data_IF_202273948004
#
_entry.id   IF_202273948004
#
_cell.length_a   1.000
_cell.length_b   1.000
_cell.length_c   1.000
_cell.angle_alpha   90.00
_cell.angle_beta   90.00
_cell.angle_gamma   90.00
#
_symmetry.space_group_name_H-M   'P 1'
#
loop_
_entity.id
_entity.type
_entity.pdbx_description
1 polymer ?
#
# COMPACT_ATOMS: atom_id res chain seq x y z
N UNK A 1 21.28 0.81 -17.02
CA UNK A 1 20.75 0.76 -15.61
C UNK A 1 19.55 0.33 -15.61
N UNK A 2 19.29 -0.81 -15.00
CA UNK A 2 17.65 -1.36 -14.31
C UNK A 2 16.84 -0.37 -13.63
N UNK A 3 15.91 0.01 -13.27
CA UNK A 3 15.21 0.22 -12.16
C UNK A 3 14.79 -0.67 -11.14
N UNK A 4 15.30 -0.17 -10.19
CA UNK A 4 15.01 -1.08 -8.43
C UNK A 4 13.84 -0.46 -7.67
N UNK A 5 12.80 -0.95 -7.62
CA UNK A 5 11.98 -0.46 -6.88
C UNK A 5 11.93 -1.40 -5.26
N UNK A 6 11.58 -0.52 -4.25
CA UNK A 6 11.22 -1.45 -3.06
C UNK A 6 9.71 -1.20 -2.86
N UNK A 7 8.93 -2.50 -2.97
CA UNK A 7 7.85 -2.38 -2.45
C UNK A 7 7.22 -2.50 -1.05
N UNK A 8 7.03 -1.84 -0.21
CA UNK A 8 6.09 -2.46 1.18
C UNK A 8 5.12 -2.03 1.56
N UNK A 9 4.66 -3.07 2.35
CA UNK A 9 3.11 -3.24 2.36
C UNK A 9 2.79 -3.84 4.02
N UNK A 10 2.80 -2.67 4.85
CA UNK A 10 2.63 -3.04 6.31
C UNK A 10 1.29 -3.79 6.66
N UNK A 11 1.35 -4.80 7.73
CA UNK A 11 0.03 -5.18 7.88
C UNK A 11 -0.11 -5.39 9.52
N UNK A 12 -0.86 -5.82 9.99
CA UNK A 12 -1.01 -5.71 11.25
C UNK A 12 0.20 -6.59 12.41
N UNK A 13 0.24 -7.54 11.86
CA UNK A 13 1.20 -8.91 12.40
C UNK A 13 2.70 -9.03 11.31
N UNK A 14 2.50 -8.35 10.45
CA UNK A 14 4.32 -8.33 9.65
C UNK A 14 4.10 -7.08 8.58
N UNK A 15 5.32 -6.71 8.68
CA UNK A 15 5.80 -6.05 7.16
C UNK A 15 6.14 -6.88 6.14
N UNK A 16 5.49 -6.81 4.68
CA UNK A 16 5.81 -7.60 3.74
C UNK A 16 6.60 -6.30 3.14
N UNK A 17 8.16 -7.07 2.17
CA UNK A 17 9.11 -5.92 1.82
C UNK A 17 9.59 -7.08 0.24
N UNK A 18 9.42 -6.19 -0.62
CA UNK A 18 9.70 -6.94 -2.06
C UNK A 18 10.65 -5.67 -2.56
N UNK A 19 11.85 -6.84 -3.38
CA UNK A 19 12.73 -5.28 -4.00
C UNK A 19 12.46 -6.09 -5.45
N UNK A 20 12.22 -5.40 -6.42
CA UNK A 20 12.49 -5.70 -7.85
C UNK A 20 14.03 -4.47 -9.00
N UNK A 21 13.53 -5.89 -9.44
CA UNK A 21 14.72 -5.43 -10.61
C UNK A 21 13.86 -5.43 -11.77
N UNK A 22 14.18 -4.15 -12.35
CA UNK A 22 12.45 -4.48 -13.38
C UNK A 22 11.32 -4.75 -12.66
N UNK A 23 10.65 -5.61 -13.63
CA UNK A 23 9.14 -6.38 -13.29
C UNK A 23 9.84 -7.62 -12.41
N UNK A 24 11.01 -7.96 -12.22
CA UNK A 24 11.47 -9.41 -11.38
C UNK A 24 11.57 -9.21 -9.85
N UNK A 25 10.94 -9.74 -8.82
CA UNK A 25 11.23 -9.65 -7.57
C UNK A 25 12.27 -10.16 -7.67
N UNK A 26 13.62 -9.11 -6.80
CA UNK A 26 15.29 -9.92 -6.52
C UNK A 26 14.75 -10.33 -4.80
N UNK A 27 14.10 -9.51 -4.61
CA UNK A 27 13.74 -9.82 -2.83
C UNK A 27 12.83 -10.41 -2.43
N UNK A 28 12.26 -11.07 -1.81
CA UNK A 28 10.36 -10.94 -1.10
C UNK A 28 10.69 -11.40 0.43
N UNK A 29 10.36 -10.96 1.81
CA UNK A 29 10.62 -10.79 2.80
C UNK A 29 9.56 -10.56 3.69
N UNK A 30 9.06 -11.79 4.77
CA UNK A 30 8.04 -11.11 5.32
C UNK A 30 8.17 -10.50 6.76
N UNK A 31 8.59 -9.77 6.96
CA UNK A 31 8.99 -9.48 8.28
C UNK A 31 8.05 -9.42 9.23
N UNK A 32 8.02 -10.51 10.56
CA UNK A 32 7.02 -10.87 11.27
C UNK A 32 6.94 -10.31 12.70
N UNK A 33 5.66 -9.95 13.28
CA UNK A 33 5.82 -9.07 14.49
C UNK A 33 4.82 -9.77 15.68
N UNK A 34 6.17 -9.93 16.90
CA UNK A 34 5.03 -10.79 17.86
C UNK A 34 4.26 -9.97 18.45
N UNK A 35 3.42 -10.32 19.01
CA UNK A 35 1.79 -9.52 20.01
C UNK A 35 2.79 -8.29 21.32
N UNK A 36 4.17 -8.85 21.28
CA UNK A 36 5.00 -8.41 22.67
C UNK A 36 5.64 -7.03 21.96
N UNK A 37 5.74 -7.53 21.02
CA UNK A 37 6.78 -6.11 20.15
C UNK A 37 5.53 -4.82 19.78
N UNK A 38 4.53 -5.68 19.14
CA UNK A 38 3.53 -4.66 19.01
C UNK A 38 2.36 -3.53 20.14
N UNK A 39 2.56 -4.70 21.17
CA UNK A 39 2.04 -3.92 22.44
C UNK A 39 3.35 -2.90 23.15
N UNK A 40 4.14 -2.80 22.82
CA UNK A 40 4.67 -1.39 23.43
C UNK A 40 4.70 -0.59 22.51
N UNK A 41 3.52 -0.33 21.86
CA UNK A 41 3.03 0.77 21.17
C UNK A 41 2.10 1.47 21.08
N UNK A 42 1.34 2.42 21.77
CA UNK A 42 0.29 2.86 21.83
C UNK A 42 -0.88 3.18 20.80
N UNK A 43 -0.41 2.79 19.43
CA UNK A 43 -0.98 3.48 18.45
C UNK A 43 -0.38 3.12 17.10
N UNK A 44 -0.71 3.09 15.82
CA UNK A 44 -0.10 1.87 15.08
C UNK A 44 0.57 3.33 14.19
N UNK A 45 0.82 4.52 14.49
CA UNK A 45 1.94 5.66 14.19
C UNK A 45 2.99 5.17 14.24
N UNK A 46 3.08 5.29 15.98
CA UNK A 46 4.14 5.13 17.00
C UNK A 46 5.25 3.83 16.40
N UNK A 47 4.46 3.13 15.78
CA UNK A 47 5.50 1.91 14.88
C UNK A 47 6.22 2.14 13.50
N UNK A 48 6.32 3.62 13.33
CA UNK A 48 7.00 4.08 11.88
C UNK A 48 8.43 3.83 12.01
N UNK A 49 9.18 4.38 13.17
CA UNK A 49 10.69 4.16 12.99
C UNK A 49 11.00 2.92 13.39
N UNK A 50 10.52 1.87 14.55
CA UNK A 50 10.61 0.67 14.38
C UNK A 50 10.81 -0.45 13.16
N UNK A 51 9.18 -0.01 12.53
CA UNK A 51 9.17 -0.83 11.53
C UNK A 51 10.43 -0.60 9.99
N UNK A 52 10.57 0.90 10.24
CA UNK A 52 11.38 1.40 9.20
C UNK A 52 13.19 0.87 9.28
N UNK A 53 13.37 0.97 10.86
CA UNK A 53 14.42 0.18 10.84
C UNK A 53 14.48 -1.19 10.94
N UNK A 54 13.22 -2.13 11.14
CA UNK A 54 13.23 -3.86 10.52
C UNK A 54 13.25 -3.72 9.25
N UNK A 55 12.71 -2.86 8.50
CA UNK A 55 13.20 -2.94 6.71
C UNK A 55 14.98 -2.62 6.31
N UNK A 56 14.88 -1.49 7.17
CA UNK A 56 16.26 -0.91 6.66
C UNK A 56 17.65 -1.93 6.87
N UNK A 57 16.98 -3.11 8.19
CA UNK A 57 18.37 -4.00 8.98
C UNK A 57 18.20 -5.12 7.53
N UNK A 58 16.83 -5.37 7.70
CA UNK A 58 16.52 -6.94 6.57
C UNK A 58 17.13 -6.60 5.60
N UNK A 59 16.92 -5.72 4.34
CA UNK A 59 17.94 -5.07 3.06
C UNK A 59 18.88 -5.03 3.18
N UNK A 60 19.71 -4.29 4.32
CA UNK A 60 21.01 -4.52 4.65
C UNK A 60 21.78 -6.28 5.10
N UNK A 61 21.24 -7.19 5.44
CA UNK A 61 21.38 -8.22 6.36
C UNK A 61 21.58 -9.20 4.77
N UNK A 62 20.54 -8.91 3.49
CA UNK A 62 20.63 -9.42 2.33
C UNK A 62 21.86 -8.87 1.67
N UNK A 63 22.63 -7.55 1.99
CA UNK A 63 23.22 -7.10 0.70
C UNK A 63 22.88 -6.00 0.10
N UNK A 64 21.68 -5.78 0.68
CA UNK A 64 21.17 -4.53 -0.53
C UNK A 64 21.21 -3.12 0.16
N UNK A 65 22.06 -2.17 -0.59
CA UNK A 65 22.42 -0.68 -0.43
C UNK A 65 21.10 0.03 -0.99
N UNK A 66 20.38 0.81 -0.04
CA UNK A 66 18.91 1.54 -0.27
C UNK A 66 19.74 3.02 -1.74
N UNK A 67 20.66 2.98 -1.56
CA UNK A 67 21.50 4.10 -2.47
C UNK A 67 21.18 3.78 -3.70
N UNK A 68 21.00 2.40 -4.19
CA UNK A 68 20.68 1.85 -5.50
C UNK A 68 19.41 2.14 -6.08
N UNK A 69 18.62 2.29 -5.48
CA UNK A 69 16.90 2.71 -5.24
C UNK A 69 16.85 3.27 -6.53
N UNK A 70 15.52 2.98 -7.37
CA UNK A 70 15.35 4.34 -8.19
C UNK A 70 14.04 4.95 -7.48
N UNK A 71 13.24 3.84 -6.93
CA UNK A 71 11.96 4.96 -6.33
C UNK A 71 11.84 4.00 -5.33
N UNK A 72 10.49 4.20 -4.11
CA UNK A 72 10.14 3.35 -2.65
C UNK A 72 8.37 3.37 -3.16
N UNK A 73 8.16 2.30 -3.40
CA UNK A 73 6.31 2.20 -3.22
C UNK A 73 5.36 1.50 -1.97
N UNK A 74 5.11 2.56 -1.33
CA UNK A 74 4.02 1.78 -0.13
C UNK A 74 2.48 1.15 -0.56
N UNK A 75 2.02 0.48 0.20
CA UNK A 75 1.11 0.06 0.37
C UNK A 75 -0.01 1.56 0.60
N UNK A 76 -0.89 2.21 -0.28
CA UNK A 76 -1.56 3.12 0.01
C UNK A 76 -2.43 3.13 1.17
N UNK A 77 -2.64 3.90 2.19
CA UNK A 77 -3.36 4.18 3.27
C UNK A 77 -4.94 4.71 3.24
N UNK A 78 -5.17 5.41 4.41
CA UNK A 78 -6.77 6.46 4.73
C UNK A 78 -6.22 7.29 4.14
N UNK A 79 -5.98 7.56 3.08
CA UNK A 79 -5.72 9.35 1.95
C UNK A 79 -7.18 9.81 1.71
N UNK A 80 -7.27 11.27 1.37
CA UNK A 80 -8.49 11.52 1.21
C UNK A 80 -8.87 10.34 -0.07
N UNK A 81 -10.00 10.47 -0.41
CA UNK A 81 -10.50 9.89 -1.67
C UNK A 81 -9.97 10.21 -2.88
N UNK A 82 -9.78 9.46 -3.92
CA UNK A 82 -8.98 9.60 -5.37
C UNK A 82 -9.32 9.00 -5.90
N UNK A 83 -9.29 9.13 -7.12
CA UNK A 83 -8.98 7.83 -8.28
C UNK A 83 -8.13 6.93 -7.95
N UNK A 84 -8.06 5.81 -9.12
CA UNK A 84 -7.31 4.75 -8.93
C UNK A 84 -5.77 5.38 -9.64
N UNK A 85 -4.91 4.58 -9.26
CA UNK A 85 -2.94 5.07 -9.83
C UNK A 85 -2.40 5.37 -8.99
N UNK A 86 -1.13 5.48 -9.57
CA UNK A 86 0.22 5.71 -8.80
C UNK A 86 0.38 6.90 -8.45
N UNK A 87 0.46 7.47 -7.25
CA UNK A 87 0.60 8.84 -6.57
C UNK A 87 2.22 8.95 -5.79
N UNK A 88 2.63 9.99 -6.43
CA UNK A 88 3.84 10.66 -5.41
C UNK A 88 3.52 10.72 -4.40
N UNK A 89 4.43 10.20 -3.69
CA UNK A 89 3.79 10.67 -1.43
C UNK A 89 4.31 12.50 -1.56
N UNK A 90 3.25 12.93 -1.06
CA UNK A 90 3.09 14.38 -0.76
C UNK A 90 3.29 14.84 0.89
N UNK A 91 3.59 15.94 0.90
CA UNK A 91 2.79 16.38 2.14
C UNK A 91 1.68 16.43 2.71
N UNK A 92 0.40 16.66 1.67
CA UNK A 92 -0.54 16.33 2.53
C UNK A 92 -0.84 14.99 2.50
N UNK A 93 -0.76 13.51 1.65
CA UNK A 93 -1.00 12.72 1.95
C UNK A 93 0.19 12.10 3.45
N UNK A 94 1.23 12.78 3.55
CA UNK A 94 1.90 12.71 4.92
C UNK A 94 0.96 12.58 5.92
N UNK A 95 0.51 14.20 5.97
CA UNK A 95 -0.72 14.61 6.83
C UNK A 95 -1.72 13.96 7.03
N UNK A 96 -2.74 13.83 6.48
CA UNK A 96 -3.16 12.69 5.96
C UNK A 96 -3.27 11.71 6.63
N UNK A 97 -2.29 10.35 6.27
CA UNK A 97 -2.06 9.38 6.85
C UNK A 97 -1.47 9.27 8.42
N UNK A 98 -0.53 10.09 8.65
CA UNK A 98 -0.34 10.35 10.26
C UNK A 98 -1.66 10.77 10.82
N UNK A 99 -2.90 11.45 10.95
CA UNK A 99 -3.87 12.33 11.20
C UNK A 99 -5.28 10.96 11.06
N UNK A 100 -5.17 10.51 10.78
CA UNK A 100 -6.03 9.50 9.90
C UNK A 100 -7.28 9.09 11.26
N UNK A 101 -8.37 9.06 10.88
CA UNK A 101 -9.25 8.93 11.99
C UNK A 101 -9.68 7.42 12.26
N UNK A 102 -8.78 7.20 11.52
CA UNK A 102 -8.94 5.15 11.70
C UNK A 102 -7.66 4.96 11.51
N UNK A 103 -7.23 4.05 12.91
CA UNK A 103 -5.93 3.45 12.49
C UNK A 103 -5.96 2.05 11.95
N UNK A 104 -5.29 2.53 11.08
CA UNK A 104 -5.07 1.35 10.13
C UNK A 104 -3.45 0.85 10.06
N UNK A 105 -3.07 -0.63 9.79
CA UNK A 105 -1.21 -0.61 9.28
C UNK A 105 -1.39 -0.27 8.23
N UNK A 106 -1.44 -0.31 7.07
CA UNK A 106 -2.09 0.09 5.63
C UNK A 106 -1.36 2.07 5.59
N UNK A 107 -1.47 2.92 6.95
CA UNK A 107 -1.20 4.41 6.85
C UNK A 107 0.15 4.21 6.65
N UNK A 108 1.03 2.97 7.29
CA UNK A 108 2.07 3.48 7.47
C UNK A 108 2.89 3.33 6.32
N UNK A 109 2.03 2.51 5.12
CA UNK A 109 2.83 2.52 4.02
C UNK A 109 3.60 3.13 2.95
N UNK A 110 2.65 4.29 3.35
CA UNK A 110 2.85 5.62 2.40
C UNK A 110 4.32 6.74 3.60
N UNK A 111 4.32 6.34 4.75
CA UNK A 111 5.15 6.90 5.48
C UNK A 111 6.37 6.36 5.49
N UNK A 112 6.42 5.10 5.31
CA UNK A 112 7.80 4.49 5.11
C UNK A 112 8.10 4.17 4.33
N UNK A 113 7.64 4.80 2.96
CA UNK A 113 8.28 4.85 1.13
C UNK A 113 8.40 6.32 1.56
N UNK A 114 7.99 6.80 2.11
CA UNK A 114 8.74 8.52 1.78
C UNK A 114 9.45 8.84 3.07
N UNK A 115 10.43 8.22 4.18
CA UNK A 115 11.39 8.30 4.90
C UNK A 115 12.34 7.39 4.26
N UNK A 116 12.31 6.07 3.69
CA UNK A 116 12.90 5.43 3.43
C UNK A 116 13.23 5.79 1.64
N UNK A 117 12.96 6.40 1.14
CA UNK A 117 12.63 7.23 -0.31
C UNK A 117 13.84 8.61 -0.27
N UNK A 118 13.60 9.71 0.94
CA UNK A 118 14.17 10.85 1.40
C UNK A 118 15.70 10.10 1.81
N UNK A 119 15.77 8.86 2.36
CA UNK A 119 17.16 8.37 2.79
C UNK A 119 18.03 8.29 1.50
N UNK A 120 17.09 7.41 0.66
CA UNK A 120 17.47 6.80 -0.46
C UNK A 120 18.08 8.24 -1.78
N UNK A 121 17.39 9.23 -1.57
CA UNK A 121 17.57 10.54 -2.37
C UNK A 121 16.75 10.24 -3.89
N UNK A 122 15.84 9.40 -3.45
CA UNK A 122 14.33 9.24 -4.54
C UNK A 122 13.20 9.37 -4.12
N UNK A 123 12.05 9.24 -5.21
CA UNK A 123 11.11 9.32 -4.73
C UNK A 123 10.18 8.28 -4.54
N UNK A 124 8.89 8.55 -3.19
CA UNK A 124 8.05 7.46 -2.50
C UNK A 124 6.67 7.88 -3.56
N UNK A 125 6.12 6.76 -3.63
CA UNK A 125 4.97 6.35 -4.13
C UNK A 125 3.90 5.63 -3.53
N UNK A 126 2.72 5.86 -3.49
CA UNK A 126 1.86 4.88 -3.18
C UNK A 126 0.76 4.57 -4.81
N UNK A 127 0.30 3.17 -4.55
CA UNK A 127 -0.62 2.84 -5.63
C UNK A 127 -2.12 2.67 -5.13
N UNK A 128 -3.46 2.71 -6.01
CA UNK A 128 -4.52 1.98 -5.66
C UNK A 128 -4.85 2.21 -4.32
N UNK A 129 -4.57 2.87 -3.53
CA UNK A 129 -4.61 2.86 -1.93
C UNK A 129 -6.48 2.75 -1.59
N UNK A 130 -7.08 2.12 -0.55
CA UNK A 130 -8.07 1.71 0.35
C UNK A 130 -8.94 2.35 0.21
N UNK A 131 -9.12 3.98 -0.40
CA UNK A 131 -10.13 4.42 -0.43
C UNK A 131 -9.93 4.94 -1.80
N UNK A 132 -9.50 4.18 -3.05
CA UNK A 132 -10.33 4.58 -4.42
C UNK A 132 -11.74 5.03 -4.28
N UNK A 133 -11.87 6.04 -4.92
CA UNK A 133 -13.37 6.27 -4.79
C UNK A 133 -14.15 6.53 -6.43
N UNK A 134 -14.12 5.82 -7.12
CA UNK A 134 -14.37 5.91 -8.43
C UNK A 134 -16.26 5.04 -8.80
N UNK A 135 -16.87 5.34 -7.38
CA UNK A 135 -18.48 5.36 -7.55
C UNK A 135 -19.08 6.19 -8.08
N UNK A 136 -19.98 5.68 -9.31
CA UNK A 136 -20.91 6.45 -9.37
C UNK A 136 -21.99 7.26 -8.78
N UNK A 137 -22.79 8.41 -8.51
CA UNK A 137 -23.91 8.94 -7.70
C UNK A 137 -24.55 7.42 -7.23
N UNK A 138 -25.42 6.99 -8.27
CA UNK A 138 -26.37 5.99 -7.56
C UNK A 138 -26.21 4.64 -7.32
N UNK A 139 -24.82 4.60 -6.92
CA UNK A 139 -23.95 3.54 -5.83
C UNK A 139 -23.71 3.93 -4.61
N UNK A 140 -23.71 5.39 -4.67
CA UNK A 140 -23.63 6.06 -3.33
C UNK A 140 -25.20 5.40 -2.50
N UNK A 141 -26.42 5.08 -3.15
CA UNK A 141 -27.75 5.00 -2.42
C UNK A 141 -27.52 3.82 -1.56
N UNK A 142 -28.13 4.17 -0.27
CA UNK A 142 -27.92 2.67 0.62
C UNK A 142 -29.36 2.72 1.02
N UNK A 143 -29.76 1.92 1.79
CA UNK A 143 -31.35 1.70 2.48
C UNK A 143 -31.80 3.39 3.40
N UNK A 144 -30.72 3.73 3.75
CA UNK A 144 -30.82 5.24 4.38
C UNK A 144 -29.72 6.25 4.00
N UNK A 145 -30.87 7.47 3.81
CA UNK A 145 -30.42 8.94 3.38
C UNK A 145 -29.20 9.48 4.22
N UNK A 146 -29.22 8.91 5.59
CA UNK A 146 -28.04 9.55 6.22
C UNK A 146 -26.57 8.88 6.19
N UNK A 147 -27.30 7.64 5.54
CA UNK A 147 -25.85 7.30 5.55
C UNK A 147 -25.19 6.26 4.40
N UNK A 148 -25.20 7.55 3.46
CA UNK A 148 -24.64 6.82 1.97
C UNK A 148 -23.45 6.25 1.86
N UNK A 149 -23.00 5.06 1.04
CA UNK A 149 -22.12 3.70 0.75
C UNK A 149 -20.62 4.90 0.52
N UNK A 150 -19.60 4.43 1.26
CA UNK A 150 -18.43 4.40 1.00
C UNK A 150 -17.91 4.06 0.38
N UNK A 151 -16.71 4.29 -0.66
CA UNK A 151 -15.74 3.35 -1.52
C UNK A 151 -14.44 2.89 -0.38
N UNK A 152 -14.32 2.16 0.33
CA UNK A 152 -13.49 1.28 0.94
C UNK A 152 -13.41 0.21 0.69
N UNK A 153 -11.82 -0.45 0.06
CA UNK A 153 -11.63 -1.49 -0.76
C UNK A 153 -10.77 -2.23 -0.74
N UNK A 154 -10.32 -3.41 -0.68
CA UNK A 154 -8.85 -3.88 -1.45
C UNK A 154 -8.76 -3.14 -3.05
N UNK A 155 -8.55 -2.31 -3.45
CA UNK A 155 -8.25 -1.41 -4.66
C UNK A 155 -7.22 -1.83 -5.69
N UNK A 156 -5.77 -2.05 -5.04
CA UNK A 156 -4.82 -2.46 -5.40
C UNK A 156 -4.50 -3.95 -5.57
N UNK A 157 -5.33 -4.93 -5.31
CA UNK A 157 -5.56 -6.37 -5.26
C UNK A 157 -6.41 -6.45 -6.37
N UNK A 158 -7.61 -6.26 -5.90
CA UNK A 158 -8.66 -6.42 -7.14
C UNK A 158 -7.75 -5.65 -9.04
N UNK A 159 -7.64 -4.31 -8.43
CA UNK A 159 -6.91 -4.46 -9.92
C UNK A 159 -6.15 -4.84 -10.67
N UNK A 160 -4.81 -5.06 -9.71
CA UNK A 160 -3.83 -5.41 -9.85
C UNK A 160 -4.00 -6.81 -10.76
N UNK A 161 -4.73 -7.84 -9.90
CA UNK A 161 -5.25 -9.11 -9.77
C UNK A 161 -6.21 -9.51 -11.26
N UNK A 162 -6.55 -8.19 -11.26
CA UNK A 162 -7.80 -8.28 -12.57
C UNK A 162 -6.90 -7.83 -14.02
N UNK A 163 -5.69 -7.25 -13.97
CA UNK A 163 -5.28 -6.39 -14.90
C UNK A 163 -4.08 -7.80 -15.58
N UNK A 164 -3.33 -8.17 -14.80
CA UNK A 164 -2.55 -9.42 -15.00
C UNK A 164 -3.54 -10.22 -15.19
N UNK A 165 -4.55 -10.88 -15.22
CA UNK A 165 -5.41 -12.19 -15.72
C UNK A 165 -5.71 -11.47 -16.81
N UNK A 166 -6.36 -10.44 -17.30
CA UNK A 166 -6.71 -9.69 -18.59
C UNK A 166 -5.56 -10.07 -19.45
N UNK A 167 -4.60 -9.59 -19.35
CA UNK A 167 -3.03 -9.47 -19.58
C UNK A 167 -2.67 -11.31 -20.48
N UNK A 168 -3.03 -12.05 -19.25
CA UNK A 168 -2.75 -13.21 -19.89
C UNK A 168 -3.34 -14.11 -20.62
N UNK A 169 -4.80 -13.44 -20.81
CA UNK A 169 -5.58 -14.25 -21.40
C UNK A 169 -5.95 -13.30 -22.63
N UNK A 170 -5.30 -11.96 -23.03
CA UNK A 170 -5.20 -11.16 -24.27
C UNK A 170 -6.64 -10.24 -24.42
N UNK A 171 -7.41 -10.20 -23.36
CA UNK A 171 -8.80 -9.45 -22.97
C UNK A 171 -7.86 -8.05 -22.54
N UNK A 172 -9.10 -6.66 -23.36
CA UNK A 172 -8.60 -5.69 -23.10
C UNK A 172 -9.25 -5.48 -21.53
N UNK A 173 -8.24 -4.76 -20.26
CA UNK A 173 -9.01 -4.92 -18.98
C UNK A 173 -10.09 -3.89 -19.01
N UNK A 174 -10.23 -3.04 -19.39
CA UNK A 174 -11.45 -2.13 -19.74
C UNK A 174 -12.91 -3.13 -19.63
N UNK A 175 -12.85 -3.66 -20.92
CA UNK A 175 -13.76 -4.71 -21.06
C UNK A 175 -14.15 -5.67 -19.80
N UNK A 176 -13.23 -6.21 -18.83
CA UNK A 176 -13.48 -7.27 -17.90
C UNK A 176 -14.19 -6.83 -17.07
N UNK A 177 -15.20 -7.27 -16.44
CA UNK A 177 -16.16 -6.58 -15.25
C UNK A 177 -15.74 -7.14 -13.95
N UNK A 178 -14.30 -7.17 -13.09
CA UNK A 178 -13.94 -8.30 -11.79
C UNK A 178 -14.96 -7.42 -11.01
N UNK A 179 -15.01 -8.69 -10.23
CA UNK A 179 -16.39 -8.76 -9.35
C UNK A 179 -15.36 -9.46 -7.93
N UNK A 180 -15.48 -8.62 -6.77
CA UNK A 180 -14.34 -9.07 -5.53
C UNK A 180 -15.63 -9.09 -3.89
N UNK A 181 -15.54 -10.45 -3.90
CA UNK A 181 -16.62 -10.95 -2.49
C UNK A 181 -15.45 -10.65 -0.70
N UNK A 182 -15.28 -10.17 0.31
CA UNK A 182 -15.16 -10.24 0.93
C UNK A 182 -15.84 -11.35 2.03
N UNK A 183 -16.93 -11.53 1.77
CA UNK A 183 -18.11 -12.93 2.25
C UNK A 183 -18.71 -13.52 1.63
N UNK A 184 -18.76 -15.18 1.50
CA UNK A 184 -19.80 -15.36 0.59
C UNK A 184 -20.18 -16.64 2.34
N UNK A 185 -21.88 -15.91 1.72
CA UNK A 185 -22.25 -16.81 2.91
C UNK A 185 -23.12 -17.94 1.92
N UNK A 186 -22.90 -19.13 1.72
CA UNK A 186 -23.59 -20.15 1.48
C UNK A 186 -25.20 -20.48 1.43
#
# INVERSE_FOLDING_TARGET
MGFKILAINPGSTSTKVALYDEERPSLDLTLRHTAEQIARYANIIDQLDWRREMILTALSEHGFDIMQLSAVIGRGGLVRPIPAGVYEVNEAMRRDLTNATMEHASNLGGLLAAEIAAMAGVKAYIADPVVVDEMEEVARLSGHPDCPRRSIFHALNQKATARLHCDRIGIVYEKANPVSYTHLTL
#
